data_IF_294126359702
#
_entry.id   IF_294126359702
#
_cell.length_a   1.000
_cell.length_b   1.000
_cell.length_c   1.000
_cell.angle_alpha   90.00
_cell.angle_beta   90.00
_cell.angle_gamma   90.00
#
_symmetry.space_group_name_H-M   'P 1'
#
loop_
_entity.id
_entity.type
_entity.pdbx_description
1 polymer ?
#
# COMPACT_ATOMS: atom_id res chain seq x y z
N UNK A 1 -6.19 39.64 -27.24
CA UNK A 1 -5.90 40.71 -26.83
C UNK A 1 -6.31 41.55 -25.50
N UNK A 2 -7.61 42.21 -25.62
CA UNK A 2 -8.07 43.00 -25.04
C UNK A 2 -8.39 42.41 -23.71
N UNK A 3 -8.64 41.21 -23.83
CA UNK A 3 -9.28 40.55 -22.04
C UNK A 3 -8.02 40.99 -20.75
N UNK A 4 -6.84 40.42 -21.19
CA UNK A 4 -5.58 40.56 -20.63
C UNK A 4 -4.76 41.90 -20.29
N UNK A 5 -4.97 42.86 -21.19
CA UNK A 5 -4.63 44.26 -21.32
C UNK A 5 -5.84 45.15 -19.92
N UNK A 6 -6.94 44.92 -19.81
CA UNK A 6 -8.17 44.77 -19.35
C UNK A 6 -7.49 44.14 -17.67
N UNK A 7 -7.15 43.62 -17.77
CA UNK A 7 -7.00 42.87 -15.96
C UNK A 7 -5.73 43.40 -15.94
N UNK A 8 -4.66 43.57 -16.83
CA UNK A 8 -3.33 44.19 -16.91
C UNK A 8 -3.82 45.65 -15.91
N UNK A 9 -4.23 45.74 -16.53
CA UNK A 9 -4.75 47.83 -16.45
C UNK A 9 -5.70 47.82 -14.90
N UNK A 10 -6.39 47.07 -14.29
CA UNK A 10 -7.45 46.50 -13.58
C UNK A 10 -6.16 46.33 -11.98
N UNK A 11 -5.74 44.99 -12.27
CA UNK A 11 -4.61 44.54 -11.42
C UNK A 11 -3.54 45.05 -11.16
N UNK A 12 -3.00 45.29 -11.95
CA UNK A 12 -1.06 45.63 -12.40
C UNK A 12 -0.41 44.46 -11.84
N UNK A 13 -1.43 43.18 -11.65
CA UNK A 13 -0.40 42.04 -11.32
C UNK A 13 -1.07 40.91 -11.97
N UNK A 14 -0.12 40.92 -12.74
CA UNK A 14 -0.47 39.48 -14.28
C UNK A 14 0.38 38.68 -14.45
N UNK A 15 1.35 38.67 -13.23
CA UNK A 15 2.58 37.83 -13.03
C UNK A 15 3.23 37.67 -11.46
N UNK A 16 2.21 36.68 -11.06
CA UNK A 16 2.06 36.81 -9.55
C UNK A 16 3.34 36.02 -8.91
N UNK A 17 4.10 35.93 -8.08
CA UNK A 17 5.32 35.15 -7.35
C UNK A 17 4.90 33.92 -7.33
N UNK A 18 4.97 32.98 -7.80
CA UNK A 18 5.16 31.10 -7.97
C UNK A 18 4.85 31.17 -6.18
N UNK A 19 5.57 31.54 -5.39
CA UNK A 19 5.64 31.51 -4.12
C UNK A 19 4.17 32.18 -3.31
N UNK A 20 3.72 32.79 -3.50
CA UNK A 20 2.27 33.58 -3.73
C UNK A 20 1.06 32.64 -3.57
N UNK A 21 1.44 32.06 -4.67
CA UNK A 21 0.54 30.96 -5.47
C UNK A 21 -0.45 30.32 -4.30
N UNK A 22 -1.57 30.10 -3.46
CA UNK A 22 -2.11 29.35 -2.41
C UNK A 22 -1.96 27.93 -3.66
N UNK A 23 -1.53 26.68 -2.70
CA UNK A 23 -1.83 25.41 -2.94
C UNK A 23 -2.64 25.34 -4.06
N UNK A 24 -3.39 25.27 -5.38
CA UNK A 24 -4.40 24.90 -6.17
C UNK A 24 -4.10 23.68 -6.49
N UNK A 25 -3.92 22.42 -5.36
CA UNK A 25 -4.12 21.27 -5.83
C UNK A 25 -5.54 20.69 -6.14
N UNK A 26 -5.31 19.36 -6.58
CA UNK A 26 -6.89 19.06 -6.65
C UNK A 26 -7.11 18.75 -5.29
N UNK A 27 -8.66 18.82 -4.79
CA UNK A 27 -9.01 18.74 -3.75
C UNK A 27 -8.61 17.29 -3.06
N UNK A 28 -8.06 17.08 -1.66
CA UNK A 28 -8.33 15.56 -1.59
C UNK A 28 -9.95 14.78 -2.09
N UNK A 29 -9.74 13.78 -2.07
CA UNK A 29 -10.90 12.99 -2.33
C UNK A 29 -11.25 12.39 -0.79
N UNK A 30 -10.19 11.97 -0.33
CA UNK A 30 -9.96 11.21 0.77
C UNK A 30 -10.25 12.12 2.01
N UNK A 31 -10.73 12.27 3.31
CA UNK A 31 -10.90 12.84 4.40
C UNK A 31 -9.93 12.62 5.31
N UNK A 32 -9.74 13.58 6.42
CA UNK A 32 -8.41 12.97 7.32
C UNK A 32 -9.09 11.88 8.30
N UNK A 33 -10.24 12.14 8.73
CA UNK A 33 -11.24 11.20 9.38
C UNK A 33 -11.31 9.94 8.42
N UNK A 34 -11.78 9.84 7.32
CA UNK A 34 -11.89 8.99 6.70
C UNK A 34 -10.59 7.88 6.39
N UNK A 35 -9.00 8.70 6.26
CA UNK A 35 -7.69 8.14 6.92
C UNK A 35 -7.32 7.21 8.16
N UNK A 36 -7.90 7.74 9.22
CA UNK A 36 -7.26 7.66 10.33
C UNK A 36 -8.82 6.32 10.66
N UNK A 37 -10.11 6.48 10.26
CA UNK A 37 -10.78 5.13 10.45
C UNK A 37 -10.20 3.93 9.53
N UNK A 38 -9.57 4.23 8.65
CA UNK A 38 -8.92 3.61 7.47
C UNK A 38 -8.07 2.62 8.13
N UNK A 39 -6.80 3.41 8.82
CA UNK A 39 -5.75 2.95 9.51
C UNK A 39 -6.17 1.94 10.40
N UNK A 40 -7.17 2.43 11.37
CA UNK A 40 -7.90 1.92 12.86
C UNK A 40 -8.25 0.37 12.30
N UNK A 41 -8.87 0.54 11.30
CA UNK A 41 -9.74 -0.86 10.73
C UNK A 41 -8.55 -1.62 9.76
N UNK A 42 -7.58 -1.51 9.22
CA UNK A 42 -6.35 -2.15 8.60
C UNK A 42 -5.44 -2.77 10.26
N UNK A 43 -5.36 -1.93 10.96
CA UNK A 43 -4.77 -2.60 12.48
C UNK A 43 -5.30 -3.57 13.05
N UNK A 44 -6.90 -4.20 12.74
CA UNK A 44 -7.08 -4.76 13.56
C UNK A 44 -7.90 -5.98 12.92
N UNK A 45 -8.02 -5.43 10.77
CA UNK A 45 -7.82 -6.47 10.13
C UNK A 45 -7.38 -6.49 8.94
N UNK A 46 -5.81 -7.01 9.61
CA UNK A 46 -5.04 -6.18 7.85
C UNK A 46 -4.76 -7.05 6.49
N UNK A 47 -6.15 -8.12 6.54
CA UNK A 47 -6.63 -8.99 5.38
C UNK A 47 -7.97 -8.29 4.76
N UNK A 48 -8.58 -7.09 5.37
CA UNK A 48 -9.75 -6.33 4.45
C UNK A 48 -9.42 -6.00 3.07
N UNK A 49 -10.33 -6.84 2.00
CA UNK A 49 -10.28 -6.12 1.03
C UNK A 49 -11.13 -4.54 0.47
N UNK A 50 -10.77 -4.00 -0.71
CA UNK A 50 -10.56 -2.55 -1.19
C UNK A 50 -12.48 -2.03 -1.23
N UNK A 51 -12.70 -3.47 -1.35
CA UNK A 51 -14.45 -3.07 -1.27
C UNK A 51 -15.30 -3.32 0.01
N UNK A 52 -14.60 -3.80 0.90
CA UNK A 52 -14.97 -3.86 2.35
C UNK A 52 -14.23 -2.86 2.94
N UNK A 53 -13.71 -2.30 2.75
CA UNK A 53 -12.96 -0.47 3.22
C UNK A 53 -13.77 0.48 2.79
N UNK A 54 -14.05 0.29 1.24
CA UNK A 54 -15.17 0.78 0.65
C UNK A 54 -16.53 1.32 1.33
N UNK A 55 -17.28 -0.15 1.74
CA UNK A 55 -18.15 -0.18 2.30
C UNK A 55 -18.13 0.33 3.86
N UNK A 56 -17.32 0.31 4.59
CA UNK A 56 -17.19 1.03 5.99
C UNK A 56 -16.63 2.61 5.99
N UNK A 57 -16.42 2.82 4.47
CA UNK A 57 -16.15 4.35 4.87
C UNK A 57 -17.67 4.92 4.02
N UNK A 58 -18.00 4.22 3.88
CA UNK A 58 -19.95 4.56 3.20
C UNK A 58 -20.36 4.52 4.49
N UNK A 59 -20.65 3.62 5.07
CA UNK A 59 -21.10 3.47 6.18
C UNK A 59 -20.91 4.32 7.28
N UNK A 60 -20.03 4.95 7.51
CA UNK A 60 -19.34 5.73 8.54
C UNK A 60 -19.82 7.64 8.05
N UNK A 61 -19.29 7.94 6.44
CA UNK A 61 -19.73 9.34 6.00
C UNK A 61 -20.60 9.37 4.94
N UNK A 62 -21.24 8.46 4.04
CA UNK A 62 -22.43 8.33 3.02
C UNK A 62 -21.61 8.56 1.69
N UNK A 63 -20.40 8.55 2.18
CA UNK A 63 -19.59 9.09 0.57
C UNK A 63 -18.95 7.69 -0.11
N UNK A 64 -19.18 7.62 -1.26
CA UNK A 64 -18.48 6.12 -2.14
C UNK A 64 -17.43 6.81 -2.98
N UNK A 65 -16.15 6.58 -2.48
CA UNK A 65 -14.94 6.65 -3.38
C UNK A 65 -14.67 5.42 -4.17
N UNK A 66 -13.95 5.72 -5.43
CA UNK A 66 -13.68 4.63 -6.39
C UNK A 66 -12.88 3.80 -5.78
N UNK A 67 -12.76 2.49 -6.34
CA UNK A 67 -11.63 1.82 -5.59
C UNK A 67 -10.18 2.08 -5.66
N UNK A 68 -9.87 2.59 -7.41
CA UNK A 68 -8.92 2.92 -7.28
C UNK A 68 -8.23 4.20 -6.66
N UNK A 69 -9.28 5.19 -6.22
CA UNK A 69 -9.16 5.94 -5.23
C UNK A 69 -8.90 5.72 -4.13
N UNK A 70 -9.07 4.76 -3.63
CA UNK A 70 -8.73 4.14 -1.97
C UNK A 70 -7.58 3.62 -2.00
N UNK A 71 -7.61 2.58 -3.55
CA UNK A 71 -6.17 1.93 -3.64
C UNK A 71 -4.77 2.81 -3.50
N UNK A 72 -4.64 4.23 -4.30
CA UNK A 72 -3.83 4.98 -4.65
C UNK A 72 -3.80 6.34 -3.22
N UNK A 73 -5.01 6.10 -2.27
CA UNK A 73 -4.67 6.48 -0.75
C UNK A 73 -3.98 5.87 -0.29
N UNK A 74 -4.16 4.81 0.38
CA UNK A 74 -3.88 3.54 0.80
C UNK A 74 -2.47 3.35 0.32
N UNK A 75 -1.88 3.32 -0.94
CA UNK A 75 -0.19 3.26 -1.78
C UNK A 75 0.40 4.63 -1.42
N UNK A 76 -0.26 5.71 -1.85
CA UNK A 76 0.64 7.39 -2.07
C UNK A 76 0.51 7.48 -0.74
N UNK A 77 -0.48 8.07 0.26
CA UNK A 77 -0.36 8.48 1.22
C UNK A 77 -0.52 8.36 2.48
N UNK A 78 -0.94 6.98 2.51
CA UNK A 78 -0.68 5.80 3.86
C UNK A 78 0.56 5.37 4.16
N UNK A 79 1.09 5.15 2.45
CA UNK A 79 2.25 4.26 2.50
C UNK A 79 2.32 3.06 2.76
N UNK A 80 1.24 2.42 2.70
CA UNK A 80 1.01 1.31 3.04
C UNK A 80 1.33 0.83 1.61
N UNK A 81 1.68 -0.59 2.07
CA UNK A 81 2.57 -1.76 0.82
C UNK A 81 1.22 -3.23 1.13
N UNK A 82 0.52 -3.84 -0.71
CA UNK A 82 0.47 -5.06 -0.31
C UNK A 82 1.42 -6.35 -0.14
N UNK A 83 1.14 -7.09 1.13
CA UNK A 83 1.98 -7.72 0.91
C UNK A 83 1.19 -9.25 0.47
N UNK A 84 1.95 -10.01 -0.05
CA UNK A 84 0.71 -11.69 -0.58
C UNK A 84 1.12 -12.16 1.20
N UNK A 85 0.75 -13.03 1.20
CA UNK A 85 1.04 -13.90 2.13
C UNK A 85 1.26 -15.55 1.42
N UNK A 86 1.99 -15.63 1.96
CA UNK A 86 3.51 -16.73 1.46
C UNK A 86 2.83 -17.79 2.44
N UNK A 87 2.48 -18.84 1.10
CA UNK A 87 1.91 -20.20 1.72
C UNK A 87 3.12 -20.96 2.23
N UNK A 88 2.98 -21.41 3.77
CA UNK A 88 3.86 -22.26 4.23
C UNK A 88 3.56 -23.68 4.37
N UNK A 89 4.33 -24.59 4.28
CA UNK A 89 3.97 -26.02 4.49
C UNK A 89 3.36 -26.33 5.81
N UNK A 90 1.93 -26.96 5.62
CA UNK A 90 1.64 -27.24 7.49
C UNK A 90 2.02 -27.82 8.45
N UNK A 91 3.08 -29.06 8.22
CA UNK A 91 4.24 -29.12 9.10
C UNK A 91 5.04 -28.39 9.19
N UNK A 92 5.42 -27.20 8.85
CA UNK A 92 6.47 -26.13 9.42
C UNK A 92 6.25 -25.46 11.09
N UNK A 93 6.99 -25.79 11.54
CA UNK A 93 6.84 -24.87 13.22
C UNK A 93 7.95 -24.28 13.25
N UNK A 94 7.47 -23.02 13.64
CA UNK A 94 8.61 -22.25 14.08
C UNK A 94 9.61 -22.10 15.52
N UNK A 95 8.84 -23.30 16.46
CA UNK A 95 9.76 -23.85 17.52
C UNK A 95 10.97 -24.70 16.65
N UNK A 96 10.43 -25.86 16.06
CA UNK A 96 11.51 -26.80 15.29
C UNK A 96 12.77 -25.92 14.48
N UNK A 97 12.06 -25.27 14.07
CA UNK A 97 13.12 -23.85 13.35
C UNK A 97 14.19 -23.06 14.12
N UNK A 98 13.35 -22.55 15.11
CA UNK A 98 14.43 -21.73 15.98
C UNK A 98 15.14 -23.44 16.44
N UNK A 99 15.29 -24.31 16.86
CA UNK A 99 15.93 -25.34 17.76
C UNK A 99 16.84 -25.46 16.59
N UNK A 100 16.43 -25.76 15.51
CA UNK A 100 17.47 -26.88 14.14
C UNK A 100 18.42 -25.16 14.25
N UNK A 101 17.88 -23.78 13.81
CA UNK A 101 18.98 -22.65 13.76
C UNK A 101 19.74 -22.62 14.81
N UNK A 102 19.24 -22.52 16.04
CA UNK A 102 20.27 -23.38 17.53
C UNK A 102 21.16 -23.95 17.43
N UNK A 103 20.92 -25.04 17.02
CA UNK A 103 21.96 -26.09 16.61
C UNK A 103 22.62 -26.22 15.26
N UNK A 104 22.21 -25.70 14.37
CA UNK A 104 23.12 -25.50 13.05
C UNK A 104 23.79 -24.39 12.94
N UNK A 105 23.51 -23.61 13.02
CA UNK A 105 24.45 -21.72 13.22
C UNK A 105 25.68 -21.77 13.80
N UNK A 106 25.88 -22.47 14.75
CA UNK A 106 27.62 -22.69 15.15
C UNK A 106 28.20 -23.67 14.28
N UNK A 107 27.69 -24.44 13.21
CA UNK A 107 28.17 -25.49 12.47
C UNK A 107 28.84 -24.71 11.55
N UNK A 108 30.33 -24.51 10.92
CA UNK A 108 30.87 -23.52 10.08
C UNK A 108 30.49 -24.16 8.58
N UNK A 109 29.59 -23.35 7.43
CA UNK A 109 29.55 -23.56 6.39
C UNK A 109 29.97 -24.78 5.62
N UNK A 110 31.35 -25.38 5.49
CA UNK A 110 32.79 -25.62 4.76
C UNK A 110 32.44 -27.31 5.83
N UNK A 111 31.41 -27.43 6.81
CA UNK A 111 31.00 -28.86 7.07
C UNK A 111 29.63 -29.56 6.99
N UNK A 112 28.97 -28.34 6.25
CA UNK A 112 27.55 -28.90 5.29
C UNK A 112 27.46 -29.16 4.16
N UNK A 113 27.02 -30.78 3.55
CA UNK A 113 26.94 -31.36 2.65
C UNK A 113 25.37 -31.46 2.43
N UNK A 114 24.91 -31.00 1.36
CA UNK A 114 23.34 -30.77 1.14
C UNK A 114 23.06 -32.18 0.20
N UNK A 115 21.97 -33.01 0.67
CA UNK A 115 21.71 -34.00 -0.08
C UNK A 115 20.40 -34.02 -0.50
N UNK A 116 20.03 -33.39 -1.54
CA UNK A 116 18.53 -33.30 -2.15
C UNK A 116 18.22 -34.27 -2.75
N UNK A 117 17.03 -34.82 -3.11
CA UNK A 117 16.70 -35.54 -4.13
C UNK A 117 15.54 -34.52 -4.68
N UNK A 118 15.89 -34.38 -5.92
CA UNK A 118 15.06 -33.44 -6.89
C UNK A 118 13.82 -34.74 -7.53
N UNK A 119 12.65 -34.88 -7.52
CA UNK A 119 11.10 -35.00 -8.04
C UNK A 119 11.20 -34.56 -9.34
N UNK A 120 11.50 -34.86 -10.35
CA UNK A 120 11.67 -34.14 -11.22
C UNK A 120 9.86 -34.76 -11.80
N UNK A 121 9.34 -34.14 -12.20
CA UNK A 121 7.60 -34.53 -12.27
C UNK A 121 7.53 -33.98 -14.09
N UNK A 122 8.01 -35.10 -15.16
CA UNK A 122 7.42 -35.21 -16.06
C UNK A 122 6.49 -34.64 -16.44
N UNK A 123 5.71 -33.64 -16.33
CA UNK A 123 3.86 -33.49 -16.63
C UNK A 123 3.57 -33.67 -18.08
N UNK A 124 3.80 -34.30 -19.01
CA UNK A 124 3.24 -33.94 -20.42
C UNK A 124 2.12 -33.74 -20.76
N UNK A 125 2.09 -32.79 -20.92
CA UNK A 125 0.92 -31.62 -21.34
C UNK A 125 0.25 -32.22 -22.83
N UNK A 126 -0.78 -32.97 -22.86
CA UNK A 126 -1.34 -33.83 -24.34
C UNK A 126 -2.43 -32.64 -24.37
#
# INVERSE_FOLDING_TARGET
>A
MARWNELYIRTRDVVRDPELYANRGRPLAFTQEEAEFVLIALDAEPTLYLDEIQAHIVAMTGTSHPLATIADELRVRLHLTKKTARTVHPAQSDWQRAEFRARTGPIPSSHLVFLGAQLVQLIWFS
#
